data_IF_732489557689
#
_entry.id   IF_732489557689
#
_cell.length_a   1.000
_cell.length_b   1.000
_cell.length_c   1.000
_cell.angle_alpha   90.00
_cell.angle_beta   90.00
_cell.angle_gamma   90.00
#
_symmetry.space_group_name_H-M   'P 1'
#
loop_
_entity.id
_entity.type
_entity.pdbx_description
1 polymer ?
#
# COMPACT_ATOMS: atom_id res chain seq x y z
N UNK A 1 21.82 -37.99 -55.81
CA UNK A 1 21.89 -36.30 -55.73
C UNK A 1 21.20 -35.37 -56.06
N UNK A 2 20.22 -34.59 -55.76
CA UNK A 2 20.25 -34.15 -54.53
C UNK A 2 19.04 -33.68 -54.13
N UNK A 3 18.23 -34.06 -53.29
CA UNK A 3 16.95 -33.65 -52.83
C UNK A 3 16.81 -32.13 -51.99
N UNK A 4 15.78 -31.42 -52.54
CA UNK A 4 15.57 -30.05 -52.26
C UNK A 4 14.55 -29.82 -51.52
N UNK A 5 15.05 -29.89 -50.13
CA UNK A 5 13.96 -30.00 -48.99
C UNK A 5 14.07 -28.19 -48.46
N UNK A 6 12.60 -27.98 -49.06
CA UNK A 6 12.28 -26.78 -48.68
C UNK A 6 11.76 -26.78 -47.17
N UNK A 7 12.25 -26.33 -46.27
CA UNK A 7 11.46 -26.40 -44.60
C UNK A 7 10.48 -25.49 -45.11
N UNK A 8 9.12 -26.39 -44.90
CA UNK A 8 7.91 -25.95 -44.71
C UNK A 8 7.66 -25.41 -42.82
N UNK A 9 7.03 -24.39 -43.03
CA UNK A 9 6.88 -23.74 -41.43
C UNK A 9 6.19 -24.94 -40.27
N UNK A 10 7.18 -25.28 -39.95
CA UNK A 10 6.70 -26.34 -38.55
C UNK A 10 5.91 -25.27 -37.70
N UNK A 11 4.87 -24.95 -37.29
CA UNK A 11 4.12 -25.17 -36.22
C UNK A 11 4.65 -24.96 -35.30
N UNK A 12 4.46 -23.28 -34.70
CA UNK A 12 4.24 -22.75 -33.73
C UNK A 12 3.32 -22.82 -32.47
N UNK A 13 3.10 -24.22 -32.64
CA UNK A 13 1.60 -24.76 -31.43
C UNK A 13 2.18 -23.98 -29.96
N UNK A 14 1.04 -22.75 -29.88
CA UNK A 14 0.64 -22.00 -28.62
C UNK A 14 0.48 -23.22 -27.65
N UNK A 15 1.77 -23.33 -26.76
CA UNK A 15 1.86 -24.14 -25.50
C UNK A 15 1.08 -22.86 -24.57
N UNK A 16 -0.23 -23.71 -23.77
CA UNK A 16 -0.35 -22.73 -23.03
C UNK A 16 -0.50 -21.87 -22.32
N UNK A 17 -0.49 -20.60 -22.04
CA UNK A 17 0.06 -20.12 -21.06
C UNK A 17 -0.82 -19.85 -19.47
N UNK A 18 -1.75 -20.95 -19.74
CA UNK A 18 -2.42 -21.20 -18.53
C UNK A 18 -2.38 -21.84 -17.07
N UNK A 19 -0.78 -22.78 -17.53
CA UNK A 19 -0.01 -23.15 -16.21
C UNK A 19 0.87 -22.19 -15.39
N UNK A 20 1.50 -20.95 -16.06
CA UNK A 20 2.09 -20.17 -15.47
C UNK A 20 1.26 -19.37 -14.70
N UNK A 21 -0.24 -18.39 -14.74
CA UNK A 21 -0.94 -18.13 -14.87
C UNK A 21 -1.83 -18.98 -13.53
N UNK A 22 -1.59 -19.80 -13.14
CA UNK A 22 -2.31 -20.75 -12.19
C UNK A 22 -1.55 -20.88 -11.27
N UNK A 23 0.14 -20.94 -11.51
CA UNK A 23 1.18 -20.55 -9.99
C UNK A 23 1.60 -19.53 -9.70
N UNK A 24 1.44 -18.13 -10.57
CA UNK A 24 1.50 -17.26 -9.67
C UNK A 24 0.33 -16.84 -8.81
N UNK A 25 -1.05 -17.11 -9.46
CA UNK A 25 -2.47 -16.81 -8.99
C UNK A 25 -1.97 -17.94 -7.57
N UNK A 26 -1.71 -18.84 -7.26
CA UNK A 26 -1.47 -19.91 -6.22
C UNK A 26 0.02 -19.51 -5.21
N UNK A 27 0.62 -19.00 -5.61
CA UNK A 27 1.29 -18.34 -4.85
C UNK A 27 0.89 -16.93 -3.91
N UNK A 28 0.02 -16.15 -4.80
CA UNK A 28 -1.09 -15.00 -4.44
C UNK A 28 -1.75 -15.37 -3.76
N UNK A 29 -2.28 -16.01 -4.21
CA UNK A 29 -3.80 -16.60 -2.69
C UNK A 29 -3.08 -17.30 -1.36
N UNK A 30 -1.82 -18.26 -1.45
CA UNK A 30 -1.24 -18.81 -0.24
C UNK A 30 -0.66 -17.87 0.58
N UNK A 31 -0.59 -16.26 -0.08
CA UNK A 31 0.64 -15.38 0.86
C UNK A 31 -1.13 -14.49 0.98
N UNK A 32 -1.87 -14.60 0.33
CA UNK A 32 -2.98 -13.87 0.84
C UNK A 32 -3.58 -14.28 2.34
N UNK A 33 -3.82 -15.57 2.28
CA UNK A 33 -4.22 -16.35 3.71
C UNK A 33 -3.44 -16.42 4.59
N UNK A 34 -2.02 -16.50 4.46
CA UNK A 34 -0.83 -16.27 5.81
C UNK A 34 -1.39 -14.87 5.78
N UNK A 35 -1.26 -13.70 4.67
CA UNK A 35 -0.93 -12.45 5.50
C UNK A 35 -2.78 -11.80 6.26
N UNK A 36 -3.72 -12.63 5.77
CA UNK A 36 -4.94 -12.77 6.40
C UNK A 36 -5.20 -13.19 8.09
N UNK A 37 -3.83 -14.11 8.22
CA UNK A 37 -4.24 -15.01 9.64
C UNK A 37 -3.47 -14.24 10.41
N UNK A 38 -1.99 -13.38 10.12
CA UNK A 38 -1.69 -12.18 10.80
C UNK A 38 -2.17 -11.39 11.04
N UNK A 39 -2.93 -10.49 9.65
CA UNK A 39 -4.23 -9.80 9.88
C UNK A 39 -4.69 -9.82 11.50
N UNK A 40 -5.38 -10.98 11.59
CA UNK A 40 -6.33 -11.62 12.49
C UNK A 40 -5.60 -11.55 13.58
N UNK A 41 -4.66 -12.29 13.47
CA UNK A 41 -4.04 -12.47 15.13
C UNK A 41 -3.37 -10.62 15.58
N UNK A 42 -3.05 -10.17 14.79
CA UNK A 42 -2.70 -9.01 15.26
C UNK A 42 -3.50 -7.89 15.20
N UNK A 43 -4.56 -8.58 15.17
CA UNK A 43 -6.19 -7.80 15.15
C UNK A 43 -6.80 -8.22 16.47
N UNK A 44 -6.61 -9.28 16.79
CA UNK A 44 -7.09 -9.91 18.12
C UNK A 44 -6.34 -9.60 19.47
N UNK A 45 -5.09 -9.44 19.09
CA UNK A 45 -3.70 -8.46 20.28
C UNK A 45 -4.42 -7.12 20.14
N UNK A 46 -4.79 -6.42 19.20
CA UNK A 46 -5.18 -5.18 19.55
C UNK A 46 -6.23 -5.12 20.60
N UNK A 47 -6.88 -5.90 20.69
CA UNK A 47 -7.96 -5.85 21.55
C UNK A 47 -7.67 -6.15 23.25
N UNK A 48 -6.35 -6.40 23.18
CA UNK A 48 -5.94 -6.67 24.39
C UNK A 48 -5.76 -5.24 25.46
N UNK A 49 -6.00 -4.02 24.80
CA UNK A 49 -5.11 -3.23 25.36
C UNK A 49 -6.50 -2.72 25.92
N UNK A 50 -8.09 -2.36 24.96
CA UNK A 50 -9.35 -2.21 25.76
C UNK A 50 -9.26 -3.36 26.74
N UNK A 51 -9.19 -4.44 26.61
CA UNK A 51 -9.31 -5.39 27.89
C UNK A 51 -8.36 -5.06 29.36
N UNK A 52 -7.15 -4.89 28.93
CA UNK A 52 -6.20 -4.58 30.09
C UNK A 52 -6.92 -3.21 30.89
N UNK A 53 -7.18 -2.28 29.73
CA UNK A 53 -7.71 -0.91 30.46
C UNK A 53 -9.24 -1.60 31.37
N UNK A 54 -9.87 -2.35 31.00
CA UNK A 54 -11.04 -3.18 31.64
C UNK A 54 -10.60 -3.34 32.74
N UNK A 55 -10.14 -4.28 32.63
CA UNK A 55 -9.52 -4.74 33.66
C UNK A 55 -8.55 -4.26 34.73
N UNK A 56 -7.98 -3.28 34.50
CA UNK A 56 -7.21 -2.39 35.52
C UNK A 56 -8.62 -1.87 35.98
N UNK A 57 -9.44 -1.05 35.63
CA UNK A 57 -10.53 -0.15 35.94
C UNK A 57 -11.44 -0.52 37.12
N UNK A 58 -11.47 -2.35 36.43
CA UNK A 58 -12.36 -2.62 37.46
C UNK A 58 -12.13 -3.52 38.43
N UNK A 59 -10.49 -3.83 38.41
CA UNK A 59 -9.87 -5.06 39.40
C UNK A 59 -8.56 -4.14 40.34
N UNK A 60 -7.57 -3.44 39.45
CA UNK A 60 -7.01 -2.69 40.48
C UNK A 60 -7.41 -1.74 41.19
N UNK A 61 -8.22 -0.98 40.63
CA UNK A 61 -9.22 0.48 41.67
C UNK A 61 -10.21 -1.00 42.85
N UNK A 62 -10.43 -1.46 42.64
CA UNK A 62 -11.28 -2.37 43.71
C UNK A 62 -10.41 -2.80 44.67
N UNK A 63 -9.00 -3.82 44.32
CA UNK A 63 -8.61 -4.67 45.15
C UNK A 63 -7.08 -3.95 45.79
N UNK A 64 -6.73 -2.85 45.51
CA UNK A 64 -5.73 -1.73 45.69
C UNK A 64 -4.33 -2.53 45.44
N UNK A 65 -4.27 -3.71 45.16
CA UNK A 65 -3.65 -5.05 45.22
C UNK A 65 -2.03 -4.22 43.97
N UNK A 66 -0.96 -4.46 44.39
CA UNK A 66 0.42 -3.98 43.51
C UNK A 66 0.53 -5.32 42.69
N UNK A 67 0.50 -6.22 43.27
CA UNK A 67 0.85 -7.75 42.76
C UNK A 67 0.13 -7.97 41.82
N UNK A 68 -1.48 -7.47 41.41
CA UNK A 68 -2.84 -8.09 40.42
C UNK A 68 -2.44 -6.84 39.13
N UNK A 69 -1.36 -5.95 39.35
CA UNK A 69 -1.05 -4.69 38.44
C UNK A 69 0.29 -5.23 37.83
N UNK A 70 1.07 -5.37 38.44
CA UNK A 70 2.20 -5.90 37.78
C UNK A 70 2.45 -7.05 36.73
N UNK A 71 1.33 -8.04 37.18
CA UNK A 71 1.21 -8.96 36.62
C UNK A 71 0.33 -8.90 35.27
N UNK A 72 -0.50 -7.80 35.14
CA UNK A 72 -1.41 -7.33 34.39
C UNK A 72 -0.60 -6.47 33.01
N UNK A 73 0.67 -5.88 33.49
CA UNK A 73 1.30 -4.67 32.92
C UNK A 73 2.41 -5.55 32.03
N UNK A 74 3.29 -6.61 32.76
CA UNK A 74 3.72 -7.05 32.27
C UNK A 74 3.27 -7.86 31.38
N UNK A 75 1.83 -8.68 31.39
CA UNK A 75 0.91 -9.72 30.50
C UNK A 75 0.80 -8.65 29.11
N UNK A 76 0.67 -7.41 29.01
CA UNK A 76 0.28 -6.21 27.89
C UNK A 76 1.66 -6.18 27.80
N UNK A 77 2.35 -5.72 28.23
CA UNK A 77 3.91 -5.17 27.64
C UNK A 77 4.33 -6.52 26.86
N UNK A 78 3.98 -8.03 27.16
CA UNK A 78 4.64 -8.97 26.44
C UNK A 78 3.33 -9.39 25.22
N UNK A 79 2.00 -8.98 25.36
CA UNK A 79 1.21 -9.03 24.23
C UNK A 79 1.32 -7.67 23.30
N UNK A 80 1.79 -6.26 23.50
CA UNK A 80 2.40 -6.01 22.63
C UNK A 80 3.60 -6.18 21.54
N UNK A 81 4.74 -6.76 22.92
CA UNK A 81 5.81 -7.38 22.22
C UNK A 81 5.73 -8.48 21.04
N UNK A 82 4.30 -9.01 21.48
CA UNK A 82 3.69 -10.48 20.15
C UNK A 82 3.31 -9.51 19.13
N UNK A 83 2.68 -8.48 19.32
CA UNK A 83 1.62 -7.84 18.16
C UNK A 83 3.26 -7.23 17.28
N UNK A 84 4.10 -6.06 18.00
CA UNK A 84 4.88 -6.04 17.16
C UNK A 84 6.18 -6.71 16.30
N UNK A 85 6.37 -7.80 16.81
CA UNK A 85 7.20 -9.10 16.19
C UNK A 85 6.05 -9.51 15.03
N UNK A 86 5.03 -9.56 14.94
CA UNK A 86 3.58 -10.14 14.15
C UNK A 86 3.85 -9.22 13.08
N UNK A 87 3.50 -7.74 13.71
CA UNK A 87 3.41 -6.80 12.60
C UNK A 87 5.37 -6.33 11.45
N UNK A 88 5.99 -6.90 12.02
CA UNK A 88 7.42 -6.87 11.96
C UNK A 88 7.47 -8.17 10.39
N UNK A 89 7.04 -9.18 11.18
CA UNK A 89 7.02 -10.76 9.78
C UNK A 89 5.53 -10.58 8.93
N UNK A 90 4.78 -9.94 9.30
CA UNK A 90 3.68 -9.50 8.25
C UNK A 90 4.61 -8.70 7.24
N UNK A 91 4.95 -7.26 7.72
CA UNK A 91 5.87 -6.23 6.76
C UNK A 91 7.16 -6.60 6.00
N UNK A 92 7.42 -7.57 6.31
CA UNK A 92 9.13 -8.07 5.88
C UNK A 92 8.58 -9.49 4.82
N UNK A 93 7.73 -10.02 4.88
CA UNK A 93 6.60 -10.62 4.15
C UNK A 93 5.89 -9.93 2.89
N UNK A 94 5.68 -8.92 2.79
CA UNK A 94 4.87 -7.84 1.77
C UNK A 94 6.34 -7.43 0.83
N UNK A 95 7.60 -6.79 1.56
CA UNK A 95 8.09 -6.55 1.28
C UNK A 95 9.18 -7.59 0.12
N UNK A 96 9.26 -8.79 0.54
CA UNK A 96 9.84 -9.87 0.29
C UNK A 96 8.91 -10.47 -1.25
N UNK A 97 7.81 -10.18 -0.73
CA UNK A 97 6.79 -10.60 -2.09
C UNK A 97 6.52 -9.50 -3.03
N UNK A 98 6.79 -8.37 -2.62
CA UNK A 98 7.29 -7.09 -3.94
C UNK A 98 8.88 -7.68 -4.58
N UNK A 99 9.62 -7.74 -3.85
CA UNK A 99 10.57 -8.16 -4.68
C UNK A 99 11.18 -9.49 -5.54
N UNK A 100 9.90 -10.51 -5.44
CA UNK A 100 9.95 -11.89 -6.16
C UNK A 100 8.93 -11.36 -6.91
N UNK A 101 7.79 -10.43 -6.77
CA UNK A 101 6.88 -10.59 -8.27
C UNK A 101 7.90 -9.38 -9.37
N UNK A 102 9.02 -8.67 -9.09
CA UNK A 102 9.58 -7.58 -9.75
C UNK A 102 11.21 -8.78 -9.97
N UNK A 103 11.20 -9.67 -9.49
CA UNK A 103 12.31 -10.76 -10.15
C UNK A 103 11.85 -11.61 -10.96
N UNK A 104 10.12 -11.98 -10.90
CA UNK A 104 9.43 -13.18 -12.29
C UNK A 104 9.13 -12.62 -12.97
N UNK A 105 8.25 -11.22 -13.38
CA UNK A 105 7.95 -10.16 -13.90
C UNK A 105 8.87 -9.23 -15.13
N UNK A 106 10.11 -8.86 -13.86
CA UNK A 106 10.79 -8.15 -14.49
C UNK A 106 11.67 -7.58 -15.66
N UNK A 107 12.15 -8.90 -15.96
CA UNK A 107 12.89 -9.69 -16.85
C UNK A 107 12.24 -10.15 -18.18
N UNK A 108 10.94 -10.65 -18.05
CA UNK A 108 9.91 -10.70 -18.78
C UNK A 108 8.89 -9.35 -19.61
N UNK A 109 8.86 -8.77 -19.11
CA UNK A 109 8.47 -6.92 -19.31
C UNK A 109 9.30 -6.55 -19.88
N UNK A 110 10.56 -6.06 -19.56
CA UNK A 110 12.02 -5.94 -20.06
C UNK A 110 12.14 -6.36 -21.61
N UNK A 111 12.38 -7.62 -21.65
CA UNK A 111 12.50 -8.81 -22.85
C UNK A 111 11.18 -7.91 -24.27
N UNK A 112 9.86 -7.52 -23.47
CA UNK A 112 9.22 -7.38 -24.40
C UNK A 112 8.63 -5.73 -24.93
N UNK A 113 9.88 -5.18 -24.65
CA UNK A 113 10.11 -3.57 -24.58
C UNK A 113 8.83 -2.42 -24.02
N UNK A 114 8.04 -3.29 -23.41
CA UNK A 114 7.01 -2.67 -22.73
C UNK A 114 7.13 -1.63 -21.06
N UNK A 115 8.22 -0.56 -21.66
CA UNK A 115 8.61 0.05 -20.36
C UNK A 115 7.25 1.11 -19.64
N UNK A 116 6.64 0.95 -20.05
CA UNK A 116 4.78 1.23 -19.34
C UNK A 116 4.76 0.49 -18.52
N UNK A 117 4.91 -0.97 -18.62
CA UNK A 117 4.36 -1.88 -17.52
C UNK A 117 5.70 -2.11 -16.92
N UNK A 118 7.01 -2.08 -17.00
CA UNK A 118 8.03 -1.85 -15.97
C UNK A 118 7.68 -0.94 -14.69
N UNK A 119 7.18 -0.08 -15.77
CA UNK A 119 6.77 1.81 -14.26
C UNK A 119 5.64 0.96 -13.65
N UNK A 120 4.53 0.50 -13.69
CA UNK A 120 4.04 0.08 -13.37
C UNK A 120 3.73 -1.37 -12.20
N UNK A 121 4.76 -2.06 -12.67
CA UNK A 121 5.53 -2.88 -11.58
C UNK A 121 6.08 -2.27 -10.71
N UNK A 122 6.78 -1.45 -10.70
CA UNK A 122 7.22 -0.92 -9.76
C UNK A 122 6.44 0.01 -8.19
N UNK A 123 5.71 0.34 -9.15
CA UNK A 123 4.32 1.41 -8.79
C UNK A 123 3.25 0.02 -7.93
N UNK A 124 3.36 -1.38 -8.02
CA UNK A 124 2.63 -2.35 -7.41
C UNK A 124 3.65 -2.71 -6.73
N UNK A 125 4.68 -2.73 -7.11
CA UNK A 125 6.17 -3.17 -5.65
C UNK A 125 6.05 -2.16 -4.27
N UNK A 126 5.66 -0.80 -4.64
CA UNK A 126 5.55 0.63 -4.25
C UNK A 126 4.42 0.26 -2.93
N UNK A 127 3.20 0.15 -4.09
CA UNK A 127 1.86 -0.45 -3.02
C UNK A 127 2.09 -1.31 -1.94
N UNK A 128 2.84 -2.64 -2.55
CA UNK A 128 2.93 -3.76 -1.39
C UNK A 128 4.10 -3.44 -0.35
N UNK A 129 4.82 -2.63 -0.65
CA UNK A 129 5.81 -1.97 0.40
C UNK A 129 5.12 -0.67 1.02
N UNK A 130 4.06 -0.49 0.79
CA UNK A 130 3.51 1.44 1.01
C UNK A 130 1.91 0.46 2.67
N UNK A 131 1.66 1.15 3.11
CA UNK A 131 0.76 1.29 3.89
C UNK A 131 -1.00 1.07 3.65
N UNK A 132 -0.98 1.04 1.85
CA UNK A 132 -2.07 0.51 1.27
C UNK A 132 -2.97 -1.02 1.62
N UNK A 133 -1.86 -1.99 1.29
CA UNK A 133 -1.97 -3.09 1.14
C UNK A 133 -2.62 -3.66 2.89
N UNK A 134 -1.59 -3.15 3.90
CA UNK A 134 -2.05 -2.86 5.19
C UNK A 134 -3.47 -2.93 5.63
N UNK A 135 -3.84 -1.45 5.34
CA UNK A 135 -5.02 -0.77 5.74
C UNK A 135 -6.25 -1.88 4.88
N UNK A 136 -5.89 -2.10 3.40
CA UNK A 136 -7.04 -3.32 2.90
C UNK A 136 -7.05 -4.84 4.03
N UNK A 137 -5.88 -4.88 3.88
CA UNK A 137 -6.35 -6.39 5.20
C UNK A 137 -6.83 -6.58 5.82
N UNK A 138 -6.66 -5.12 6.61
CA UNK A 138 -7.66 -4.88 8.09
C UNK A 138 -9.12 -4.24 7.97
N UNK A 139 -9.02 -3.83 6.44
CA UNK A 139 -10.71 -3.37 5.96
C UNK A 139 -11.64 -4.33 6.45
N UNK A 140 -11.43 -5.67 6.49
CA UNK A 140 -12.75 -7.03 6.56
C UNK A 140 -12.80 -6.97 8.18
N UNK A 141 -12.31 -6.76 8.82
CA UNK A 141 -11.99 -7.20 10.36
C UNK A 141 -12.11 -5.53 10.97
N UNK A 142 -13.00 -4.33 10.09
CA UNK A 142 -13.41 -3.24 11.02
C UNK A 142 -14.93 -3.81 10.76
N UNK A 143 -15.53 -4.30 10.83
CA UNK A 143 -17.22 -4.64 11.22
C UNK A 143 -17.42 -5.49 12.16
N UNK A 144 -16.58 -6.57 12.41
CA UNK A 144 -16.29 -7.48 13.99
C UNK A 144 -15.60 -6.75 14.96
N UNK A 145 -14.68 -5.60 14.60
CA UNK A 145 -14.73 -4.89 15.89
C UNK A 145 -15.63 -3.87 16.06
N UNK A 146 -16.37 -3.52 15.09
CA UNK A 146 -18.08 -2.53 15.52
C UNK A 146 -18.57 -3.59 16.69
N UNK A 147 -19.06 -4.74 15.61
CA UNK A 147 -19.68 -5.60 16.60
C UNK A 147 -19.77 -5.77 18.27
N UNK A 148 -18.33 -6.25 18.25
CA UNK A 148 -17.52 -6.55 19.45
C UNK A 148 -17.95 -5.07 20.26
N UNK A 149 -17.35 -3.66 20.08
CA UNK A 149 -17.51 -2.82 20.71
C UNK A 149 -19.20 -2.18 21.14
N UNK A 150 -20.37 -2.87 19.99
CA UNK A 150 -21.05 -2.53 20.23
C UNK A 150 -21.97 -3.48 21.36
N UNK A 151 -21.11 -4.99 21.55
CA UNK A 151 -21.67 -6.42 22.25
C UNK A 151 -21.13 -5.79 23.99
N UNK A 152 -20.09 -5.12 24.05
CA UNK A 152 -19.55 -4.18 24.82
C UNK A 152 -20.66 -3.31 25.52
N UNK A 153 -20.70 -2.43 24.90
CA UNK A 153 -21.81 -1.22 25.60
C UNK A 153 -22.03 -0.07 24.29
N UNK A 154 -23.58 0.02 24.20
CA UNK A 154 -24.38 -0.18 22.90
C UNK A 154 -23.96 1.54 22.54
N UNK A 155 -24.00 2.51 23.91
CA UNK A 155 -23.80 3.97 23.11
C UNK A 155 -22.24 3.90 22.50
N UNK A 156 -21.13 3.20 23.24
CA UNK A 156 -19.77 3.13 22.48
C UNK A 156 -19.71 3.08 21.21
N UNK A 157 -20.73 2.02 20.88
CA UNK A 157 -20.59 1.10 19.56
C UNK A 157 -21.05 1.94 18.95
N UNK A 158 -22.40 3.45 19.06
CA UNK A 158 -22.74 4.40 18.53
C UNK A 158 -22.03 5.56 17.85
N UNK A 159 -20.88 5.82 19.20
CA UNK A 159 -19.74 6.66 19.18
C UNK A 159 -18.72 6.41 18.08
N UNK A 160 -18.36 4.96 17.76
CA UNK A 160 -17.61 4.53 17.41
C UNK A 160 -18.27 4.14 15.48
N UNK A 161 -19.46 3.79 15.37
CA UNK A 161 -19.89 4.36 14.41
C UNK A 161 -19.83 5.48 13.84
N UNK A 162 -20.45 6.31 14.49
CA UNK A 162 -20.32 7.55 13.91
C UNK A 162 -18.88 8.24 13.66
N UNK A 163 -17.65 7.70 14.27
CA UNK A 163 -16.95 8.43 14.21
C UNK A 163 -16.08 7.31 12.81
N UNK A 164 -16.46 5.95 12.97
CA UNK A 164 -15.58 5.28 11.30
C UNK A 164 -16.79 6.03 9.86
N UNK A 165 -18.03 6.37 10.16
CA UNK A 165 -18.79 6.86 9.57
C UNK A 165 -17.51 8.34 9.02
N UNK A 166 -17.42 9.12 9.76
CA UNK A 166 -16.71 10.06 9.66
C UNK A 166 -15.58 10.08 8.81
N UNK A 167 -14.63 9.34 9.29
CA UNK A 167 -13.17 8.70 8.95
C UNK A 167 -13.16 8.16 7.29
N UNK A 168 -14.85 7.39 7.19
CA UNK A 168 -14.96 7.66 5.79
C UNK A 168 -15.52 7.94 4.51
N UNK A 169 -15.91 8.77 5.20
CA UNK A 169 -16.24 9.91 4.48
C UNK A 169 -15.42 10.93 4.06
N UNK A 170 -14.28 11.35 5.02
CA UNK A 170 -12.92 12.21 5.01
C UNK A 170 -12.42 11.13 4.20
N UNK A 171 -12.14 10.25 3.93
CA UNK A 171 -11.50 9.10 2.84
C UNK A 171 -11.54 9.40 1.75
N UNK A 172 -13.32 8.87 1.47
CA UNK A 172 -13.72 9.31 0.36
C UNK A 172 -13.36 10.72 -0.39
N UNK A 173 -14.02 11.51 0.09
CA UNK A 173 -13.95 13.28 0.12
C UNK A 173 -12.33 13.62 -0.34
N UNK A 174 -11.45 12.81 0.39
CA UNK A 174 -9.84 13.18 0.26
C UNK A 174 -9.67 12.42 -0.99
N UNK A 175 -9.97 10.94 -1.74
CA UNK A 175 -10.34 10.23 -3.01
C UNK A 175 -10.32 11.03 -3.91
N UNK A 176 -12.23 11.66 -3.63
CA UNK A 176 -12.27 12.48 -4.66
C UNK A 176 -11.49 13.81 -5.10
N UNK A 177 -11.44 14.47 -4.10
CA UNK A 177 -10.60 15.56 -4.20
C UNK A 177 -9.17 15.41 -4.64
N UNK A 178 -8.51 14.33 -4.62
CA UNK A 178 -6.93 13.80 -5.37
C UNK A 178 -7.09 13.15 -6.36
N UNK A 179 -8.03 12.45 -7.10
CA UNK A 179 -8.35 11.96 -8.21
C UNK A 179 -8.24 13.04 -9.55
N UNK A 180 -8.34 13.98 -9.61
CA UNK A 180 -8.07 14.95 -10.88
C UNK A 180 -6.58 15.21 -10.90
N UNK A 181 -6.24 16.10 -9.84
CA UNK A 181 -4.79 16.08 -9.51
C UNK A 181 -3.52 15.37 -9.85
N UNK A 182 -4.16 13.83 -9.10
CA UNK A 182 -3.09 13.32 -9.23
C UNK A 182 -3.43 12.18 -10.51
N UNK A 183 -4.83 12.47 -11.13
CA UNK A 183 -4.23 12.22 -12.90
C UNK A 183 -3.65 13.18 -13.96
N UNK A 184 -3.99 14.00 -13.09
CA UNK A 184 -3.28 15.69 -14.33
C UNK A 184 -1.58 15.44 -14.02
N UNK A 185 -1.03 15.44 -12.92
CA UNK A 185 0.20 14.47 -12.42
C UNK A 185 0.99 13.41 -12.94
N UNK A 186 0.18 12.12 -12.82
CA UNK A 186 0.38 11.46 -13.80
C UNK A 186 0.47 10.98 -15.50
N UNK A 187 -0.05 12.23 -16.12
CA UNK A 187 0.27 12.35 -17.22
C UNK A 187 1.03 13.73 -17.79
N UNK A 188 1.90 14.72 -16.81
CA UNK A 188 2.57 15.19 -17.37
C UNK A 188 3.85 14.52 -16.87
N UNK A 189 3.93 14.02 -15.83
CA UNK A 189 4.98 13.36 -15.02
C UNK A 189 5.78 12.16 -16.43
N UNK A 190 4.65 11.58 -16.69
CA UNK A 190 4.36 10.81 -18.06
C UNK A 190 5.19 11.84 -19.47
N UNK A 191 4.80 12.69 -19.45
CA UNK A 191 5.35 13.64 -20.47
C UNK A 191 7.21 14.47 -20.50
N UNK A 192 7.43 14.92 -18.98
CA UNK A 192 8.36 14.80 -18.98
C UNK A 192 9.71 13.66 -18.40
N UNK A 193 9.06 11.78 -18.39
CA UNK A 193 9.82 10.99 -18.71
C UNK A 193 10.09 10.61 -20.07
N UNK A 194 9.27 10.58 -21.31
CA UNK A 194 9.80 11.17 -22.76
C UNK A 194 10.12 11.99 -23.01
N UNK A 195 10.13 13.10 -22.69
CA UNK A 195 11.66 14.26 -23.07
C UNK A 195 12.33 13.71 -22.33
N UNK A 196 12.59 13.35 -20.95
CA UNK A 196 13.93 12.48 -20.63
C UNK A 196 14.01 11.41 -21.43
N UNK A 197 13.53 10.55 -22.06
CA UNK A 197 14.18 9.08 -22.53
C UNK A 197 14.38 9.71 -24.39
N UNK A 198 14.20 11.25 -24.97
CA UNK A 198 14.93 11.66 -25.73
C UNK A 198 15.80 12.76 -25.77
N UNK A 199 15.79 12.68 -24.71
CA UNK A 199 17.26 13.60 -24.32
C UNK A 199 18.35 12.58 -24.16
N UNK A 200 17.93 11.59 -23.64
CA UNK A 200 19.29 10.46 -23.27
C UNK A 200 19.88 9.44 -24.29
N UNK A 201 19.00 9.36 -25.51
CA UNK A 201 18.77 9.20 -26.76
C UNK A 201 19.82 10.10 -27.80
N UNK A 202 19.72 11.46 -27.35
CA UNK A 202 20.20 12.76 -27.98
C UNK A 202 22.07 12.94 -27.15
N UNK A 203 21.60 12.51 -26.05
CA UNK A 203 22.95 12.81 -25.37
C UNK A 203 24.86 12.93 -25.97
N UNK A 204 24.52 12.33 -27.22
CA UNK A 204 26.04 12.11 -27.56
C UNK A 204 26.50 13.59 -28.68
N UNK A 205 25.28 14.20 -29.27
CA UNK A 205 24.93 14.56 -30.82
C UNK A 205 24.71 16.55 -29.70
N UNK A 206 24.00 16.17 -29.14
CA UNK A 206 23.38 17.75 -28.78
C UNK A 206 23.89 18.85 -27.80
N UNK A 207 24.96 17.93 -27.21
CA UNK A 207 26.07 19.11 -26.90
C UNK A 207 26.96 19.44 -27.95
N UNK A 208 27.29 18.90 -29.27
CA UNK A 208 27.89 19.48 -30.54
C UNK A 208 27.19 20.42 -30.70
N UNK A 209 25.91 20.69 -31.25
CA UNK A 209 25.35 21.67 -31.23
C UNK A 209 24.14 22.80 -30.73
N UNK A 210 25.14 22.64 -29.74
CA UNK A 210 24.61 24.41 -28.92
C UNK A 210 23.51 24.08 -28.05
N UNK A 211 22.54 22.96 -28.35
CA UNK A 211 21.27 22.65 -28.03
C UNK A 211 20.52 22.45 -26.27
N UNK A 212 21.93 22.44 -25.58
CA UNK A 212 21.86 22.51 -24.37
C UNK A 212 20.69 23.08 -23.45
N UNK A 213 20.51 24.35 -23.85
CA UNK A 213 20.01 25.69 -22.87
C UNK A 213 18.47 25.61 -23.27
N UNK A 214 18.50 25.46 -25.23
CA UNK A 214 16.98 25.42 -25.34
C UNK A 214 16.59 24.30 -24.68
N UNK A 215 16.91 22.85 -24.52
CA UNK A 215 16.64 21.95 -24.00
C UNK A 215 16.13 21.60 -22.74
N UNK A 216 17.08 22.69 -21.63
CA UNK A 216 16.99 22.90 -20.06
C UNK A 216 15.60 23.63 -20.29
N UNK A 217 15.11 24.84 -20.78
CA UNK A 217 14.53 25.78 -21.13
C UNK A 217 12.70 25.19 -21.15
N UNK A 218 12.92 23.86 -22.14
CA UNK A 218 11.53 22.66 -22.56
C UNK A 218 11.48 22.08 -21.26
N UNK A 219 12.60 21.34 -20.93
CA UNK A 219 12.44 20.65 -19.59
C UNK A 219 12.13 21.32 -18.41
N UNK A 220 12.27 22.48 -18.23
CA UNK A 220 11.64 23.28 -16.93
C UNK A 220 10.79 23.67 -16.90
N UNK A 221 10.36 24.00 -18.05
CA UNK A 221 9.00 24.40 -18.56
C UNK A 221 7.98 23.17 -18.03
N UNK A 222 7.98 21.84 -18.97
CA UNK A 222 7.06 20.55 -18.52
C UNK A 222 7.15 20.31 -17.07
N UNK A 223 8.51 20.34 -16.02
CA UNK A 223 8.79 20.08 -14.84
C UNK A 223 8.02 21.19 -13.99
N UNK A 224 8.14 22.13 -14.22
CA UNK A 224 7.75 23.24 -13.23
C UNK A 224 6.11 22.96 -13.47
N UNK A 225 5.18 22.71 -14.28
CA UNK A 225 4.10 22.36 -14.29
C UNK A 225 3.74 21.00 -14.15
N UNK A 226 4.53 20.06 -13.87
CA UNK A 226 4.45 18.89 -12.91
C UNK A 226 4.88 19.14 -11.65
N UNK A 227 5.36 20.20 -10.86
CA UNK A 227 5.48 20.81 -9.60
C UNK A 227 4.39 21.17 -8.99
N UNK A 228 3.87 21.92 -10.16
CA UNK A 228 2.64 22.83 -9.34
C UNK A 228 1.60 21.65 -9.40
N UNK A 229 1.09 20.60 -10.31
CA UNK A 229 0.31 19.68 -9.85
C UNK A 229 0.45 18.75 -8.96
N UNK A 230 1.48 18.27 -9.22
CA UNK A 230 2.21 17.50 -7.36
C UNK A 230 2.16 17.92 -6.23
N UNK A 231 2.97 19.37 -6.34
CA UNK A 231 2.51 20.04 -5.09
C UNK A 231 0.63 20.44 -4.36
N UNK A 232 -0.08 20.48 -5.45
CA UNK A 232 -1.68 20.71 -5.38
C UNK A 232 -1.82 19.35 -4.56
N UNK A 233 -1.49 18.09 -5.45
CA UNK A 233 -1.77 16.87 -5.22
C UNK A 233 -1.46 16.70 -3.35
N UNK A 234 -0.15 16.86 -3.48
CA UNK A 234 0.33 16.49 -2.23
C UNK A 234 -0.32 17.49 -1.00
N UNK A 235 -0.50 18.70 -1.29
CA UNK A 235 -1.00 19.13 -0.22
C UNK A 235 -2.16 18.66 0.41
N UNK A 236 -3.42 18.34 -0.74
CA UNK A 236 -4.76 17.72 -0.48
C UNK A 236 -4.80 16.86 0.09
N UNK A 237 -3.52 16.07 -0.26
CA UNK A 237 -3.46 14.64 0.83
C UNK A 237 -2.83 14.92 2.40
N UNK A 238 -2.10 16.11 2.27
CA UNK A 238 -1.39 16.03 3.88
C UNK A 238 -2.77 17.12 4.56
N UNK A 239 -3.71 17.73 4.09
CA UNK A 239 -4.94 18.27 5.10
C UNK A 239 -5.70 17.38 5.20
N UNK A 240 -6.26 15.95 3.78
CA UNK A 240 -6.74 15.25 4.20
C UNK A 240 -6.52 13.97 5.69
N UNK A 241 -5.12 13.96 5.36
CA UNK A 241 -4.21 12.79 6.36
C UNK A 241 -4.27 13.70 7.83
N UNK A 242 -3.89 15.15 7.90
CA UNK A 242 -4.27 15.63 8.83
C UNK A 242 -5.30 16.09 9.71
N UNK A 243 -6.47 16.03 8.54
CA UNK A 243 -8.25 15.87 9.32
C UNK A 243 -8.42 14.58 9.63
N UNK A 244 -7.79 13.72 9.12
CA UNK A 244 -8.05 11.97 9.57
C UNK A 244 -7.19 11.93 11.05
N UNK A 245 -6.37 12.37 10.95
CA UNK A 245 -5.24 11.97 12.45
C UNK A 245 -6.30 12.97 13.41
N UNK A 246 -6.77 13.91 13.01
CA UNK A 246 -7.29 14.94 14.43
C UNK A 246 -8.87 13.92 14.54
N UNK A 247 -9.99 13.73 13.62
CA UNK A 247 -10.75 12.55 14.26
C UNK A 247 -10.39 11.75 15.05
N UNK A 248 -9.41 10.94 14.42
CA UNK A 248 -9.17 9.81 15.30
C UNK A 248 -8.52 9.88 16.51
N UNK A 249 -8.23 11.13 17.10
CA UNK A 249 -7.16 11.61 18.20
C UNK A 249 -8.75 11.92 18.91
N UNK A 250 -9.31 12.86 18.48
CA UNK A 250 -10.59 12.95 18.99
C UNK A 250 -11.57 11.76 19.67
N UNK A 251 -11.62 11.13 18.47
CA UNK A 251 -12.75 9.95 19.05
C UNK A 251 -11.93 8.61 19.96
N UNK A 252 -10.20 8.90 20.30
CA UNK A 252 -9.51 8.12 21.20
C UNK A 252 -9.51 9.11 22.80
N UNK A 253 -10.24 9.67 22.50
CA UNK A 253 -10.39 11.04 23.82
C UNK A 253 -11.46 10.85 24.13
N UNK A 254 -12.81 10.42 23.86
CA UNK A 254 -14.13 10.35 23.62
C UNK A 254 -14.53 8.66 23.94
N UNK A 255 -13.47 7.90 23.59
CA UNK A 255 -13.44 6.31 23.80
C UNK A 255 -12.72 6.22 25.07
#
# INVERSE_FOLDING_TARGET
>A
MTENNTPSPKDTTHKPEGGFLSGSFRFVRRLLVHLASFSLAINLLVLAVPVFMIQVFDRVLASHSHETLTVLAVGAVAALAVMAALDAVRTRILIRAGFRLEQDLGPKLAASFRHDRLSDLSRLKQFLAGNGVMTLLDAPWAPLFLAIIFMLHPTLGWIALGGAAILLATAVAAEMWLRGPMVDALQTDAQVRELNRALSHCGHSGTALGMGDALAGRWQHLQNGNWTHQIKASDRAALAGVFGRFVRLTLQIAL
#
